data_IF_349451961761
#
_entry.id   IF_349451961761
#
_cell.length_a   1.000
_cell.length_b   1.000
_cell.length_c   1.000
_cell.angle_alpha   90.00
_cell.angle_beta   90.00
_cell.angle_gamma   90.00
#
_symmetry.space_group_name_H-M   'P 1'
#
loop_
_entity.id
_entity.type
_entity.pdbx_description
1 polymer ?
#
# COMPACT_ATOMS: atom_id res chain seq x y z
N UNK A 1 -17.91 -9.68 8.97
CA UNK A 1 -17.22 -9.36 8.08
C UNK A 1 -15.68 -9.51 8.44
N UNK A 2 -14.89 -10.34 7.18
CA UNK A 2 -13.69 -10.51 7.51
C UNK A 2 -12.42 -9.45 6.84
N UNK A 3 -12.06 -8.75 7.88
CA UNK A 3 -11.32 -7.76 7.53
C UNK A 3 -9.70 -8.21 6.96
N UNK A 4 -10.19 -7.58 5.88
CA UNK A 4 -9.08 -8.67 4.90
C UNK A 4 -7.07 -7.58 4.90
N UNK A 5 -7.49 -6.90 5.08
CA UNK A 5 -6.56 -6.14 5.21
C UNK A 5 -7.05 -4.50 6.85
N UNK A 6 -5.64 -4.05 7.28
CA UNK A 6 -6.16 -2.91 8.05
C UNK A 6 -6.59 -1.77 7.22
N UNK A 7 -6.19 -1.52 6.03
CA UNK A 7 -6.62 -0.35 5.18
C UNK A 7 -7.25 -0.70 3.80
N UNK A 8 -7.97 0.11 3.10
CA UNK A 8 -8.61 0.02 2.21
C UNK A 8 -7.12 0.18 0.84
N UNK A 9 -7.22 -0.78 -0.04
CA UNK A 9 -5.59 -1.41 -0.66
C UNK A 9 -6.52 -1.84 -2.48
N UNK A 10 -5.69 -0.94 -3.07
CA UNK A 10 -5.91 -1.05 -4.75
C UNK A 10 -5.00 -1.02 -5.42
N UNK A 11 -4.79 -1.92 -6.65
CA UNK A 11 -3.71 -2.07 -7.77
C UNK A 11 -4.24 -1.63 -9.57
N UNK A 12 -3.10 -1.44 -9.55
CA UNK A 12 -3.09 -0.59 -11.10
C UNK A 12 -3.42 0.85 -10.94
N UNK A 13 -3.04 0.86 -12.03
CA UNK A 13 -3.89 2.47 -12.93
C UNK A 13 -5.56 2.59 -12.98
N UNK A 14 -6.57 1.49 -12.64
CA UNK A 14 -7.57 1.25 -12.41
C UNK A 14 -7.96 1.66 -11.12
N UNK A 15 -6.93 1.43 -10.32
CA UNK A 15 -7.58 1.26 -8.62
C UNK A 15 -8.42 0.42 -8.28
N UNK A 16 -7.99 -0.95 -8.73
CA UNK A 16 -8.83 -2.24 -8.45
C UNK A 16 -8.69 -2.61 -6.95
N UNK A 17 -10.08 -2.48 -6.55
CA UNK A 17 -10.14 -2.82 -5.17
C UNK A 17 -9.11 -4.23 -4.66
N UNK A 18 -8.41 -4.74 -3.85
CA UNK A 18 -7.59 -5.67 -3.52
C UNK A 18 -8.41 -6.11 -2.12
N UNK A 19 -8.33 -7.39 -2.62
CA UNK A 19 -9.80 -7.95 -1.00
C UNK A 19 -9.64 -9.40 -1.20
N UNK A 20 -9.59 -10.25 -0.20
CA UNK A 20 -9.79 -11.32 0.20
C UNK A 20 -9.66 -12.66 -1.49
N UNK A 21 -10.71 -12.24 -2.22
CA UNK A 21 -10.56 -13.25 -3.47
C UNK A 21 -9.97 -12.92 -4.26
N UNK A 22 -8.90 -11.97 -4.28
CA UNK A 22 -8.48 -11.39 -5.62
C UNK A 22 -6.41 -10.98 -5.36
N UNK A 23 -6.63 -11.26 -3.67
CA UNK A 23 -5.14 -10.77 -2.99
C UNK A 23 -3.90 -11.67 -4.01
N UNK A 24 -4.07 -12.77 -4.25
CA UNK A 24 -3.48 -13.86 -4.93
C UNK A 24 -2.56 -13.10 -6.37
N UNK A 25 -3.58 -11.84 -7.14
CA UNK A 25 -3.01 -11.20 -8.30
C UNK A 25 -2.78 -9.83 -7.83
N UNK A 26 -3.17 -9.20 -6.80
CA UNK A 26 -2.66 -8.49 -7.04
C UNK A 26 -2.32 -7.78 -5.19
N UNK A 27 -1.78 -8.80 -4.97
CA UNK A 27 -1.01 -8.06 -3.68
C UNK A 27 0.33 -8.34 -3.74
N UNK A 28 1.67 -7.32 -3.43
CA UNK A 28 1.22 -6.36 -2.52
C UNK A 28 0.69 -5.39 -3.29
N UNK A 29 -0.08 -4.31 -2.71
CA UNK A 29 -1.27 -3.33 -3.79
C UNK A 29 -0.24 -2.17 -4.21
N UNK A 30 -0.62 -1.56 -5.20
CA UNK A 30 0.34 -0.30 -5.34
C UNK A 30 -0.05 0.63 -4.88
N UNK A 31 -1.71 0.95 -4.20
CA UNK A 31 -2.02 1.97 -4.11
C UNK A 31 -2.75 1.95 -2.59
N UNK A 32 -2.80 2.62 -1.55
CA UNK A 32 -3.42 2.06 -0.07
C UNK A 32 -4.09 3.74 0.74
N UNK A 33 -5.22 3.67 0.53
CA UNK A 33 -6.25 4.86 1.13
C UNK A 33 -5.65 5.32 2.70
N UNK A 34 -5.58 6.75 2.73
CA UNK A 34 -5.34 7.21 4.25
C UNK A 34 -6.53 7.44 4.68
N UNK A 35 -6.56 7.93 5.86
CA UNK A 35 -7.63 7.96 6.56
C UNK A 35 -8.07 9.62 6.83
N UNK A 36 -7.08 10.35 5.47
CA UNK A 36 -6.98 11.78 5.11
C UNK A 36 -7.59 11.50 3.73
N UNK A 37 -8.57 10.00 3.41
CA UNK A 37 -8.83 10.03 2.03
C UNK A 37 -7.72 9.76 1.04
N UNK A 38 -6.49 10.57 0.85
CA UNK A 38 -5.72 10.34 -0.01
C UNK A 38 -5.16 8.88 -0.26
N UNK A 39 -4.80 8.80 -1.78
CA UNK A 39 -4.22 7.17 -2.15
C UNK A 39 -2.75 8.18 -2.15
N UNK A 40 -2.13 6.60 -2.06
CA UNK A 40 -0.82 6.84 -2.08
C UNK A 40 0.25 5.80 -2.59
N UNK A 41 1.03 5.52 -3.59
CA UNK A 41 1.92 4.81 -3.75
C UNK A 41 2.66 4.19 -2.87
N UNK A 42 3.45 3.13 -3.06
CA UNK A 42 4.61 3.11 -2.58
C UNK A 42 5.54 3.62 -2.88
N UNK A 43 6.53 4.44 -1.86
CA UNK A 43 7.62 4.59 -2.57
C UNK A 43 9.13 4.09 -3.02
N UNK A 44 9.55 4.35 -4.41
CA UNK A 44 10.65 3.23 -5.15
C UNK A 44 11.66 3.75 -4.68
N UNK A 45 13.19 2.74 -4.39
CA UNK A 45 14.08 3.26 -4.24
C UNK A 45 15.00 2.50 -5.42
N UNK A 46 15.65 3.20 -5.70
CA UNK A 46 17.19 2.64 -7.22
C UNK A 46 18.44 2.09 -6.55
N UNK A 47 18.54 0.99 -6.55
CA UNK A 47 20.02 0.27 -6.22
C UNK A 47 20.32 -0.36 -7.94
N UNK A 48 21.47 0.05 -7.36
CA UNK A 48 22.11 -0.47 -9.23
C UNK A 48 21.67 -0.52 -10.16
N UNK A 49 21.17 0.92 -10.59
CA UNK A 49 20.06 0.88 -11.77
C UNK A 49 18.71 -0.05 -11.50
N UNK A 50 18.62 -1.44 -10.68
CA UNK A 50 17.38 -1.17 -10.67
C UNK A 50 16.27 -0.84 -9.55
N UNK A 51 14.97 -0.51 -9.44
CA UNK A 51 13.64 0.04 -8.85
C UNK A 51 13.11 -1.11 -8.42
N UNK A 52 13.10 -0.91 -6.68
CA UNK A 52 12.53 -2.12 -5.80
C UNK A 52 11.28 -0.95 -5.24
N UNK A 53 10.45 -1.15 -5.04
CA UNK A 53 9.45 -0.47 -4.14
C UNK A 53 10.30 -1.07 -2.74
N UNK A 54 9.78 -0.21 -1.35
CA UNK A 54 10.52 -0.39 -0.48
C UNK A 54 9.48 -0.44 0.93
N UNK A 55 7.90 -0.80 0.27
CA UNK A 55 6.73 -0.87 0.84
C UNK A 55 6.39 0.17 2.45
N UNK A 56 6.76 1.50 1.89
CA UNK A 56 6.53 2.54 2.45
C UNK A 56 5.57 3.45 1.65
N UNK A 57 4.27 3.83 2.50
CA UNK A 57 3.80 4.72 1.68
C UNK A 57 3.75 5.76 2.27
N UNK A 58 4.06 7.52 1.88
CA UNK A 58 3.77 8.39 2.37
C UNK A 58 2.92 9.23 1.66
N UNK A 59 2.21 10.35 2.47
CA UNK A 59 0.79 10.93 2.11
C UNK A 59 1.16 12.25 2.41
N UNK A 60 0.75 13.31 1.28
CA UNK A 60 1.51 14.78 0.99
C UNK A 60 0.57 15.33 1.82
N UNK A 61 -0.76 15.06 1.92
CA UNK A 61 -1.84 16.26 2.58
C UNK A 61 -1.87 15.83 3.92
N UNK A 62 -2.01 14.83 4.51
CA UNK A 62 -1.72 13.99 6.48
C UNK A 62 -0.11 14.00 6.66
N UNK A 63 0.67 13.72 6.04
CA UNK A 63 2.38 13.93 6.31
C UNK A 63 2.51 12.29 6.86
N UNK A 64 1.42 11.58 7.05
CA UNK A 64 1.27 10.30 7.40
C UNK A 64 1.77 9.22 7.29
N UNK A 65 2.90 8.52 7.19
CA UNK A 65 3.65 7.34 6.77
C UNK A 65 3.33 6.25 7.32
N UNK A 66 3.50 4.97 6.30
CA UNK A 66 2.86 4.05 6.40
C UNK A 66 3.52 3.11 6.01
N UNK A 67 4.10 1.44 6.76
CA UNK A 67 4.60 0.70 5.92
C UNK A 67 3.77 -0.66 6.28
N UNK A 68 4.17 -1.48 4.86
CA UNK A 68 3.24 -2.90 4.85
C UNK A 68 4.12 -3.72 5.47
N UNK A 69 3.94 -4.71 6.64
CA UNK A 69 4.42 -5.40 7.21
C UNK A 69 4.94 -6.59 6.10
N UNK A 70 6.15 -6.74 5.97
CA UNK A 70 6.10 -8.17 4.68
C UNK A 70 5.60 -9.44 4.61
N UNK A 71 4.75 -10.23 3.91
CA UNK A 71 4.09 -11.54 4.39
C UNK A 71 2.97 -11.56 4.83
N UNK A 72 2.49 -9.86 5.40
CA UNK A 72 1.42 -9.62 6.24
C UNK A 72 0.30 -8.87 5.13
N UNK A 73 -0.56 -8.57 5.99
CA UNK A 73 -1.76 -7.75 4.93
C UNK A 73 -1.81 -6.72 6.44
N UNK A 74 -0.93 -6.04 6.71
CA UNK A 74 -0.92 -4.74 7.74
C UNK A 74 0.43 -4.04 7.59
N UNK A 75 -0.46 -2.90 7.89
CA UNK A 75 0.16 -1.27 7.58
C UNK A 75 0.00 -1.15 8.94
N UNK A 76 1.48 -0.54 9.41
CA UNK A 76 1.92 0.27 10.57
C UNK A 76 1.68 1.60 10.40
N UNK A 77 1.57 2.50 11.11
CA UNK A 77 1.74 3.36 11.10
C UNK A 77 3.34 4.31 11.50
N UNK A 78 4.12 4.44 10.72
CA UNK A 78 5.67 5.54 11.04
C UNK A 78 5.58 6.56 12.20
N UNK A 79 4.67 7.80 11.26
CA UNK A 79 4.28 8.69 12.28
C UNK A 79 3.57 9.56 11.21
#
# INVERSE_FOLDING_TARGET
>A
MYQFSNRECFNGRYLIPVNQFNQHHHWPPSHVKCDCSELAEHQIRRNRGNFYPTYILEYSSCKNKYQLIRGTRQFECLS
#
